data_IF_594131058603
#
_entry.id   IF_594131058603
#
_cell.length_a   1.000
_cell.length_b   1.000
_cell.length_c   1.000
_cell.angle_alpha   90.00
_cell.angle_beta   90.00
_cell.angle_gamma   90.00
#
_symmetry.space_group_name_H-M   'P 1'
#
loop_
_entity.id
_entity.type
_entity.pdbx_description
1 polymer ?
#
# COMPACT_ATOMS: atom_id res chain seq x y z
N UNK A 1 1.11 -4.62 4.72
CA UNK A 1 -0.25 -4.13 3.86
C UNK A 1 0.40 -2.48 3.47
N UNK A 2 0.61 -1.85 3.93
CA UNK A 2 1.23 -0.61 3.99
C UNK A 2 1.99 -0.56 3.11
N UNK A 3 3.20 -1.39 2.54
CA UNK A 3 4.18 -0.87 1.48
C UNK A 3 3.31 -1.40 0.34
N UNK A 4 2.55 -2.49 0.35
CA UNK A 4 2.29 -3.32 -1.12
C UNK A 4 0.91 -2.30 -1.44
N UNK A 5 0.30 -1.19 -0.70
CA UNK A 5 -0.30 -0.43 -1.29
C UNK A 5 -0.16 1.20 -1.48
N UNK A 6 1.32 1.42 -0.71
CA UNK A 6 1.80 2.68 -0.83
C UNK A 6 3.00 2.51 -1.10
N UNK A 7 3.62 3.54 -2.43
CA UNK A 7 4.94 3.16 -2.68
C UNK A 7 6.03 4.21 -2.10
N UNK A 8 5.08 5.07 -1.52
CA UNK A 8 6.07 6.05 -0.36
C UNK A 8 7.29 4.87 0.29
N UNK A 9 6.91 3.73 0.85
CA UNK A 9 7.76 3.20 1.75
C UNK A 9 8.38 1.68 0.92
N UNK A 10 8.20 1.70 -0.60
CA UNK A 10 8.89 0.74 -1.42
C UNK A 10 10.20 1.23 -1.84
N UNK A 11 10.43 2.37 -1.52
CA UNK A 11 12.02 2.99 -1.47
C UNK A 11 12.75 4.07 -0.65
N UNK A 12 13.41 4.03 0.18
CA UNK A 12 14.12 5.24 1.26
C UNK A 12 13.36 6.76 0.97
N UNK A 13 12.99 6.69 2.11
CA UNK A 13 12.24 8.17 2.16
C UNK A 13 13.60 9.81 2.59
N UNK A 14 13.97 10.17 1.55
CA UNK A 14 14.50 11.09 1.72
C UNK A 14 13.95 12.21 2.32
N UNK A 15 13.47 12.60 3.76
CA UNK A 15 12.79 13.16 4.20
C UNK A 15 13.10 13.63 5.65
N UNK A 16 13.48 14.36 6.34
CA UNK A 16 13.57 14.86 7.67
C UNK A 16 12.83 13.62 8.39
N UNK A 17 13.11 12.86 9.94
CA UNK A 17 12.27 12.12 10.60
C UNK A 17 10.93 12.48 11.12
N UNK A 18 10.72 14.01 11.18
CA UNK A 18 9.37 14.27 11.94
C UNK A 18 8.21 14.40 10.45
N UNK A 19 9.01 14.53 9.13
CA UNK A 19 8.09 14.22 7.80
C UNK A 19 7.84 12.95 7.74
N UNK A 20 8.77 11.78 8.08
CA UNK A 20 8.16 10.58 7.48
C UNK A 20 7.22 9.80 8.94
N UNK A 21 7.28 10.57 10.18
CA UNK A 21 6.06 10.29 10.99
C UNK A 21 4.90 10.79 10.44
N UNK A 22 4.79 11.92 10.03
CA UNK A 22 3.37 12.36 9.14
C UNK A 22 3.31 11.63 8.09
N UNK A 23 4.11 11.35 6.83
CA UNK A 23 3.48 10.49 6.06
C UNK A 23 2.87 9.06 6.39
N UNK A 24 3.25 8.45 7.60
CA UNK A 24 2.97 6.96 7.99
C UNK A 24 1.89 7.55 8.85
N UNK A 25 1.18 9.08 9.40
CA UNK A 25 0.23 9.05 10.09
C UNK A 25 -0.92 9.28 9.15
N UNK A 26 -0.41 9.93 8.18
CA UNK A 26 -1.42 10.04 6.81
C UNK A 26 -2.29 8.97 6.09
N UNK A 27 -0.96 7.84 5.64
CA UNK A 27 -0.95 6.65 4.99
C UNK A 27 -2.00 5.83 5.85
N UNK A 28 -1.56 6.10 7.18
CA UNK A 28 -2.50 5.01 7.78
C UNK A 28 -4.13 5.23 8.36
N UNK A 29 -3.86 6.96 8.39
CA UNK A 29 -5.28 7.36 8.45
C UNK A 29 -6.43 7.09 7.24
N UNK A 30 -5.47 6.93 6.15
CA UNK A 30 -6.33 6.93 4.70
C UNK A 30 -6.07 5.44 4.82
N UNK A 31 -5.17 4.39 5.04
CA UNK A 31 -5.93 3.37 5.14
C UNK A 31 -6.54 2.75 5.60
N UNK A 32 -7.34 3.30 6.98
CA UNK A 32 -8.34 2.84 7.84
C UNK A 32 -9.40 3.48 7.22
N UNK A 33 -9.48 4.51 6.23
CA UNK A 33 -10.59 5.10 5.65
C UNK A 33 -11.05 3.94 4.65
N UNK A 34 -10.39 3.36 3.68
CA UNK A 34 -10.17 3.12 2.69
C UNK A 34 -10.89 1.65 2.66
N UNK A 35 -10.07 1.19 4.04
CA UNK A 35 -10.74 -0.16 4.77
C UNK A 35 -12.23 -0.29 5.29
N UNK A 36 -12.88 1.25 5.27
CA UNK A 36 -14.24 1.10 5.97
C UNK A 36 -14.91 1.60 4.74
N UNK A 37 -14.68 2.40 3.94
CA UNK A 37 -15.48 2.70 2.43
C UNK A 37 -15.21 2.20 1.70
N UNK A 38 -14.00 1.38 1.14
CA UNK A 38 -14.10 0.51 -0.11
C UNK A 38 -13.73 -0.63 0.05
N UNK A 39 -13.46 -1.42 1.33
CA UNK A 39 -13.16 -2.71 1.46
C UNK A 39 -13.24 -3.85 0.44
N UNK A 40 -14.11 -3.84 -0.31
CA UNK A 40 -14.03 -4.84 -1.70
C UNK A 40 -13.34 -4.43 -2.33
N UNK A 41 -12.89 -3.01 -2.49
CA UNK A 41 -11.75 -2.41 -3.65
C UNK A 41 -10.61 -2.73 -3.40
N UNK A 42 -10.03 -1.72 -2.18
CA UNK A 42 -9.10 -1.54 -1.47
C UNK A 42 -8.95 -2.95 -0.67
N UNK A 43 -9.05 -4.04 -0.85
CA UNK A 43 -8.77 -5.31 -0.03
C UNK A 43 -9.82 -6.53 -0.37
N UNK A 44 -9.45 -6.72 -2.04
CA UNK A 44 -10.52 -8.07 -2.16
C UNK A 44 -10.31 -8.75 -1.56
N UNK A 45 -10.96 -10.06 -1.35
CA UNK A 45 -11.18 -11.27 -0.96
C UNK A 45 -9.97 -11.91 -1.10
N UNK A 46 -9.21 -13.15 -0.52
CA UNK A 46 -7.62 -13.31 -0.70
C UNK A 46 -6.38 -12.55 -0.68
N UNK A 47 -6.96 -11.32 -0.64
CA UNK A 47 -5.48 -10.02 -0.88
C UNK A 47 -5.03 -10.17 0.81
N UNK A 48 -5.52 -10.00 1.90
CA UNK A 48 -4.86 -10.16 3.18
C UNK A 48 -4.57 -11.87 3.68
N UNK A 49 -3.58 -12.15 4.37
CA UNK A 49 -3.63 -13.60 5.66
C UNK A 49 -4.89 -13.76 5.80
N UNK A 50 -5.35 -15.01 5.69
CA UNK A 50 -6.61 -15.84 6.32
C UNK A 50 -6.07 -17.07 7.15
N UNK A 51 -6.65 -16.96 8.03
CA UNK A 51 -6.73 -18.44 8.68
C UNK A 51 -7.51 -18.97 8.21
N UNK A 52 -7.31 -20.12 8.10
CA UNK A 52 -8.48 -21.62 8.03
C UNK A 52 -9.07 -21.93 9.03
N UNK A 53 -10.10 -22.93 9.45
CA UNK A 53 -10.76 -23.06 10.49
C UNK A 53 -10.03 -24.62 11.56
N UNK A 54 -8.54 -24.78 11.20
CA UNK A 54 -7.79 -25.67 11.85
C UNK A 54 -6.47 -24.66 12.08
N UNK A 55 -6.54 -23.41 11.73
CA UNK A 55 -5.64 -22.07 12.24
C UNK A 55 -4.46 -22.32 11.85
N UNK A 56 -4.55 -22.94 10.56
CA UNK A 56 -3.19 -22.79 9.34
C UNK A 56 -3.94 -21.42 8.43
N UNK A 57 -2.28 -20.68 8.37
CA UNK A 57 -2.33 -19.47 7.66
C UNK A 57 -2.55 -19.29 6.19
N UNK A 58 -3.06 -19.01 5.51
CA UNK A 58 -3.86 -18.77 3.93
C UNK A 58 -2.99 -17.71 3.63
N UNK A 59 -1.94 -17.83 3.36
CA UNK A 59 -1.20 -16.85 2.55
C UNK A 59 -2.18 -15.45 1.91
N UNK A 60 -2.19 -14.65 1.82
CA UNK A 60 -2.55 -13.49 1.20
C UNK A 60 -1.93 -13.23 -0.13
N UNK A 61 -2.32 -12.55 -1.00
CA UNK A 61 -2.03 -12.01 -2.29
C UNK A 61 -1.23 -10.69 -2.22
N UNK A 62 -0.93 -9.89 -1.02
CA UNK A 62 -0.50 -9.03 -0.73
C UNK A 62 0.65 -8.69 -1.18
N UNK A 63 1.71 -9.75 -0.95
CA UNK A 63 2.93 -9.87 -1.22
C UNK A 63 3.45 -10.30 -2.88
N UNK A 64 2.29 -10.90 -3.84
CA UNK A 64 2.40 -11.16 -4.94
C UNK A 64 1.97 -9.89 -6.29
N UNK A 65 1.74 -8.70 -5.19
CA UNK A 65 1.49 -8.15 -6.42
C UNK A 65 3.06 -7.30 -7.53
N UNK A 66 2.64 -7.83 -8.77
CA UNK A 66 3.57 -7.40 -9.55
C UNK A 66 3.93 -5.77 -9.76
N UNK A 67 3.01 -4.78 -9.00
CA UNK A 67 3.70 -3.61 -9.15
C UNK A 67 4.93 -3.06 -8.31
N UNK A 68 5.64 -4.23 -7.64
CA UNK A 68 6.73 -3.88 -6.86
C UNK A 68 7.94 -3.35 -8.07
N UNK A 69 7.60 -4.03 -9.19
CA UNK A 69 8.59 -4.02 -10.16
C UNK A 69 8.31 -2.67 -10.98
N UNK A 70 7.31 -1.55 -10.86
CA UNK A 70 7.34 -0.52 -11.33
C UNK A 70 7.50 0.62 -10.12
N UNK A 71 8.48 1.10 -9.71
CA UNK A 71 8.70 1.92 -9.31
C UNK A 71 8.10 3.14 -9.31
N UNK A 72 8.64 4.41 -8.43
CA UNK A 72 7.81 5.85 -9.19
C UNK A 72 8.50 6.20 -10.80
N UNK A 73 7.87 5.59 -11.18
CA UNK A 73 8.11 6.09 -13.16
C UNK A 73 7.96 7.84 -13.20
N UNK A 74 8.29 8.01 -13.64
CA UNK A 74 9.15 9.82 -13.91
C UNK A 74 7.41 10.16 -15.15
N UNK A 75 6.47 10.65 -14.64
CA UNK A 75 5.63 11.11 -15.75
C UNK A 75 6.35 12.18 -16.17
N UNK A 76 6.47 12.02 -17.70
CA UNK A 76 7.04 12.47 -18.73
C UNK A 76 6.15 14.33 -18.34
N UNK A 77 7.31 15.56 -18.18
CA UNK A 77 7.03 16.83 -17.98
C UNK A 77 5.56 17.50 -19.01
N UNK A 78 4.52 17.49 -18.38
CA UNK A 78 3.58 17.85 -20.05
C UNK A 78 3.38 19.40 -19.71
N UNK A 79 4.36 19.76 -20.96
CA UNK A 79 4.86 21.15 -21.58
C UNK A 79 3.25 21.78 -22.56
N UNK A 80 2.27 21.73 -21.30
CA UNK A 80 1.04 23.20 -21.98
C UNK A 80 1.55 23.89 -23.46
N UNK A 81 1.13 23.75 -24.67
CA UNK A 81 0.93 24.75 -25.31
C UNK A 81 -0.04 25.74 -25.32
#
# INVERSE_FOLDING_TARGET
MLVARWRIFRRPIIAEPDHVVLYTKATIALHNFLRTTESFVYCPNGFIDAEDGAGNVINGTWRDDSSIVSGLESIGQIRGN
#
